data_IF_466295006612
#
_entry.id   IF_466295006612
#
_cell.length_a   1.000
_cell.length_b   1.000
_cell.length_c   1.000
_cell.angle_alpha   90.00
_cell.angle_beta   90.00
_cell.angle_gamma   90.00
#
_symmetry.space_group_name_H-M   'P 1'
#
loop_
_entity.id
_entity.type
_entity.pdbx_description
1 polymer ?
#
# COMPACT_ATOMS: atom_id res chain seq x y z
N UNK A 1 4.08 -26.70 28.02
CA UNK A 1 5.13 -28.27 28.87
C UNK A 1 4.91 -28.07 30.17
N UNK A 2 4.56 -28.65 30.89
CA UNK A 2 4.80 -28.74 32.35
C UNK A 2 6.19 -28.87 33.47
N UNK A 3 7.06 -28.94 32.78
CA UNK A 3 8.14 -29.29 33.48
C UNK A 3 9.21 -28.83 32.63
N UNK A 4 8.87 -27.49 32.79
CA UNK A 4 10.13 -26.23 32.00
C UNK A 4 9.27 -25.02 32.77
N UNK A 5 10.34 -24.39 33.50
CA UNK A 5 10.63 -23.19 34.24
C UNK A 5 10.41 -22.06 33.53
N UNK A 6 9.77 -21.14 32.96
CA UNK A 6 10.21 -20.11 32.16
C UNK A 6 10.41 -18.89 33.01
N UNK A 7 11.94 -18.87 33.69
CA UNK A 7 12.44 -17.74 34.55
C UNK A 7 13.25 -16.75 33.30
N UNK A 8 13.18 -15.54 33.35
CA UNK A 8 13.78 -14.84 32.05
C UNK A 8 13.94 -14.79 30.56
N UNK A 9 12.55 -15.24 30.08
CA UNK A 9 12.52 -15.47 28.84
C UNK A 9 13.39 -16.63 28.33
N UNK A 10 14.23 -17.49 29.19
CA UNK A 10 14.67 -18.55 28.20
C UNK A 10 14.39 -19.84 29.28
N UNK A 11 13.98 -20.75 28.64
CA UNK A 11 13.66 -22.25 29.44
C UNK A 11 14.50 -22.63 30.27
N UNK A 12 14.38 -23.11 31.33
CA UNK A 12 14.90 -24.09 32.33
C UNK A 12 14.09 -25.03 32.44
N UNK A 13 14.86 -26.10 31.18
CA UNK A 13 14.05 -27.72 31.79
C UNK A 13 14.66 -28.69 32.76
N UNK A 14 13.63 -28.99 33.80
CA UNK A 14 13.52 -29.87 34.36
C UNK A 14 13.47 -31.17 34.17
N UNK A 15 12.80 -31.74 32.91
CA UNK A 15 12.75 -32.75 32.33
C UNK A 15 13.60 -33.00 31.21
N UNK A 16 14.20 -34.15 31.33
CA UNK A 16 15.22 -34.82 30.34
C UNK A 16 14.70 -35.40 29.43
N UNK A 17 13.53 -35.68 28.93
CA UNK A 17 12.47 -36.19 28.28
C UNK A 17 13.04 -35.61 26.66
N UNK A 18 12.83 -36.34 25.74
CA UNK A 18 13.44 -36.48 24.20
C UNK A 18 12.90 -35.11 23.44
N UNK A 19 11.17 -34.78 24.04
CA UNK A 19 10.31 -33.39 23.65
C UNK A 19 11.01 -32.83 24.04
N UNK A 20 11.50 -32.12 25.46
CA UNK A 20 12.20 -31.21 25.96
C UNK A 20 13.44 -30.33 25.33
N UNK A 21 14.17 -31.95 25.29
CA UNK A 21 15.15 -31.95 24.40
C UNK A 21 15.23 -31.32 23.09
N UNK A 22 14.06 -31.60 22.22
CA UNK A 22 14.09 -31.34 20.97
C UNK A 22 13.09 -29.85 20.68
N UNK A 23 12.25 -29.35 21.40
CA UNK A 23 11.88 -28.04 22.02
C UNK A 23 12.88 -27.44 22.01
N UNK A 24 13.78 -27.70 22.86
CA UNK A 24 14.57 -26.89 24.16
C UNK A 24 16.25 -26.22 22.62
N UNK A 25 16.34 -27.54 21.35
CA UNK A 25 16.75 -27.29 19.90
C UNK A 25 16.09 -26.33 19.43
N UNK A 26 14.99 -26.30 19.20
CA UNK A 26 14.37 -25.26 18.42
C UNK A 26 14.03 -24.13 18.56
N UNK A 27 14.05 -23.91 19.96
CA UNK A 27 13.66 -22.54 21.13
C UNK A 27 15.12 -21.61 20.26
N UNK A 28 16.34 -22.79 20.61
CA UNK A 28 17.52 -21.77 20.56
C UNK A 28 17.68 -21.80 19.37
N UNK A 29 17.58 -22.35 18.87
CA UNK A 29 18.10 -22.51 17.15
C UNK A 29 17.40 -21.64 15.98
N UNK A 30 16.42 -21.03 16.63
CA UNK A 30 15.95 -20.01 15.67
C UNK A 30 15.57 -19.10 16.52
N UNK A 31 16.59 -18.79 17.98
CA UNK A 31 16.28 -17.38 18.34
C UNK A 31 15.17 -16.98 19.16
N UNK A 32 14.24 -17.83 19.54
CA UNK A 32 12.73 -18.00 20.13
C UNK A 32 12.84 -17.52 21.51
N UNK A 33 12.27 -16.48 21.74
CA UNK A 33 11.75 -15.95 23.18
C UNK A 33 10.59 -16.23 23.53
N UNK A 34 10.19 -16.97 25.13
CA UNK A 34 8.36 -17.03 25.28
C UNK A 34 8.57 -15.88 26.11
N UNK A 35 7.42 -15.18 25.83
CA UNK A 35 6.91 -14.18 26.44
C UNK A 35 5.18 -14.04 27.42
N UNK A 36 4.93 -15.51 27.76
CA UNK A 36 3.85 -15.57 28.65
C UNK A 36 4.57 -15.97 30.02
N UNK A 37 4.04 -15.30 31.35
CA UNK A 37 4.83 -15.36 32.62
C UNK A 37 4.07 -15.90 33.38
N UNK A 38 2.89 -15.51 32.93
CA UNK A 38 2.42 -15.93 33.47
C UNK A 38 1.00 -17.59 33.39
N UNK A 39 0.83 -17.96 34.53
CA UNK A 39 0.00 -19.81 34.68
C UNK A 39 -0.99 -19.35 33.79
N UNK A 40 -1.50 -20.17 32.30
CA UNK A 40 -2.38 -19.91 31.46
C UNK A 40 -3.28 -20.97 31.84
N UNK A 41 -3.54 -22.12 32.44
CA UNK A 41 -4.04 -22.78 33.19
C UNK A 41 -4.41 -22.88 34.33
N UNK A 42 -5.54 -22.63 35.42
CA UNK A 42 -5.55 -22.99 36.90
C UNK A 42 -6.82 -23.68 37.10
N UNK A 43 -6.33 -24.61 37.79
CA UNK A 43 -7.43 -25.70 38.17
C UNK A 43 -7.31 -25.54 39.69
N UNK A 44 -8.54 -25.69 40.75
CA UNK A 44 -7.92 -25.85 42.53
C UNK A 44 -6.92 -26.60 42.40
N UNK A 45 -5.86 -27.16 42.07
CA UNK A 45 -4.87 -27.62 43.05
C UNK A 45 -3.83 -27.59 41.63
N UNK A 46 -3.92 -27.08 40.99
CA UNK A 46 -2.64 -26.55 39.65
C UNK A 46 -2.54 -25.39 39.32
N UNK A 47 -1.64 -24.62 38.82
CA UNK A 47 -1.59 -23.61 38.08
C UNK A 47 -0.67 -23.62 37.03
N UNK A 48 -0.66 -23.72 35.59
CA UNK A 48 0.69 -24.48 34.78
C UNK A 48 0.34 -23.47 33.69
N UNK A 49 1.74 -23.05 33.05
CA UNK A 49 1.96 -22.13 31.62
C UNK A 49 1.82 -23.01 30.47
N UNK A 50 1.21 -23.22 29.69
CA UNK A 50 0.59 -24.40 28.78
C UNK A 50 0.78 -23.72 27.57
N UNK A 51 -0.02 -22.35 27.16
CA UNK A 51 0.06 -21.90 26.18
C UNK A 51 1.26 -21.03 26.28
N UNK A 52 1.80 -21.07 25.04
CA UNK A 52 3.16 -20.51 24.76
C UNK A 52 3.18 -19.69 23.50
N UNK A 53 3.55 -18.36 23.51
CA UNK A 53 3.54 -17.39 23.03
C UNK A 53 5.32 -17.42 22.52
N UNK A 54 6.15 -17.35 21.19
CA UNK A 54 7.26 -17.33 20.89
C UNK A 54 7.60 -16.16 20.12
N UNK A 55 8.39 -15.09 20.04
CA UNK A 55 8.87 -14.40 19.07
C UNK A 55 10.40 -14.01 19.01
N UNK A 56 10.56 -13.80 17.51
CA UNK A 56 12.51 -13.88 17.68
C UNK A 56 12.87 -12.36 17.90
N UNK A 57 11.83 -11.16 18.13
CA UNK A 57 12.10 -9.78 17.87
C UNK A 57 11.39 -9.03 18.84
N UNK A 58 12.28 -9.60 20.20
CA UNK A 58 11.53 -8.63 21.11
C UNK A 58 11.15 -7.27 21.23
N UNK A 59 11.53 -6.53 20.56
CA UNK A 59 11.35 -5.34 20.08
C UNK A 59 10.07 -4.93 20.00
N UNK A 60 9.56 -5.75 19.08
CA UNK A 60 7.82 -5.73 18.34
C UNK A 60 6.80 -6.20 19.51
N UNK A 61 7.35 -6.94 20.58
CA UNK A 61 6.30 -7.71 21.61
C UNK A 61 5.93 -6.39 22.18
N UNK A 62 4.62 -6.21 22.70
CA UNK A 62 4.50 -5.27 24.09
C UNK A 62 3.54 -6.05 24.71
N UNK A 63 3.31 -5.84 25.81
CA UNK A 63 1.78 -5.95 26.83
C UNK A 63 0.99 -7.15 26.59
N UNK A 64 2.05 -8.09 26.94
CA UNK A 64 1.63 -9.65 27.11
C UNK A 64 1.22 -9.63 28.38
N UNK A 65 -0.18 -10.21 28.20
CA UNK A 65 -1.18 -10.35 29.68
C UNK A 65 -1.70 -11.73 29.42
N UNK A 66 -2.05 -12.05 30.48
CA UNK A 66 -2.84 -13.43 30.84
C UNK A 66 -4.45 -12.77 31.42
N UNK A 67 -5.21 -12.75 30.76
CA UNK A 67 -6.67 -12.55 31.35
C UNK A 67 -7.73 -13.70 31.39
N UNK A 68 -9.20 -12.93 32.47
CA UNK A 68 -9.83 -14.62 32.70
C UNK A 68 -9.96 -14.81 31.21
N UNK A 69 -10.13 -16.26 30.81
CA UNK A 69 -10.83 -17.16 29.47
C UNK A 69 -12.30 -17.56 29.90
N UNK A 70 -12.69 -18.75 29.55
CA UNK A 70 -13.92 -19.00 29.35
C UNK A 70 -14.12 -20.25 30.38
N UNK A 71 -12.95 -21.02 31.04
CA UNK A 71 -13.08 -22.26 31.42
C UNK A 71 -11.31 -22.36 32.80
N UNK A 72 -10.77 -23.51 32.43
CA UNK A 72 -9.72 -23.58 33.39
C UNK A 72 -8.74 -23.08 32.37
N UNK A 73 -8.64 -22.80 31.62
CA UNK A 73 -7.97 -21.85 31.00
C UNK A 73 -8.04 -20.24 30.44
N UNK A 74 -6.86 -19.46 30.92
CA UNK A 74 -7.11 -17.90 30.77
C UNK A 74 -6.50 -17.76 29.06
N UNK A 75 -6.50 -16.74 28.79
CA UNK A 75 -6.09 -16.10 27.60
C UNK A 75 -4.75 -15.31 27.46
N UNK A 76 -4.31 -15.53 26.75
CA UNK A 76 -2.69 -15.00 26.69
C UNK A 76 -3.23 -13.83 25.73
N UNK A 77 -3.26 -12.54 25.71
CA UNK A 77 -3.00 -11.47 24.36
C UNK A 77 -1.65 -10.59 24.64
N UNK A 78 -1.46 -10.19 23.23
CA UNK A 78 -0.22 -9.41 23.68
C UNK A 78 -0.34 -8.39 22.16
N UNK A 79 0.17 -7.61 22.17
CA UNK A 79 0.29 -6.28 21.15
C UNK A 79 2.03 -6.75 20.21
N UNK A 80 1.47 -6.82 19.20
CA UNK A 80 2.58 -6.71 18.02
C UNK A 80 2.35 -5.55 17.41
N UNK A 81 3.63 -4.38 17.55
CA UNK A 81 4.11 -3.32 16.64
C UNK A 81 4.41 -3.22 15.24
N UNK A 82 3.46 -3.42 14.39
CA UNK A 82 4.33 -3.84 13.38
C UNK A 82 4.46 -2.11 12.56
N UNK A 83 5.52 -2.18 12.10
CA UNK A 83 6.14 -1.02 10.91
C UNK A 83 5.22 -0.72 9.93
N UNK A 84 3.99 0.17 10.09
CA UNK A 84 3.49 -0.01 8.87
C UNK A 84 4.34 0.56 7.83
N UNK A 85 4.37 0.32 6.17
CA UNK A 85 5.11 1.03 5.60
C UNK A 85 4.78 2.38 5.27
N UNK A 86 4.94 2.99 5.81
CA UNK A 86 4.82 4.70 5.37
C UNK A 86 4.67 4.88 3.73
N UNK A 87 3.50 4.84 3.21
CA UNK A 87 2.56 4.63 2.35
C UNK A 87 2.86 6.47 1.75
N UNK A 88 3.40 6.39 0.63
CA UNK A 88 4.05 8.11 0.38
C UNK A 88 2.98 8.66 -0.24
N UNK A 89 2.70 9.58 0.32
CA UNK A 89 1.10 10.86 0.47
C UNK A 89 1.55 10.99 -0.97
N UNK A 90 1.15 10.20 -2.09
CA UNK A 90 1.05 10.70 -3.58
C UNK A 90 0.24 11.97 -3.67
N UNK A 91 0.87 13.39 -3.57
CA UNK A 91 0.04 14.40 -3.90
C UNK A 91 -0.97 15.06 -4.81
N UNK A 92 -2.41 15.24 -5.43
CA UNK A 92 -2.70 15.42 -6.21
C UNK A 92 -2.07 16.38 -7.18
N UNK A 93 -2.20 15.93 -8.87
CA UNK A 93 -1.66 16.79 -9.73
C UNK A 93 -2.39 17.46 -10.86
N UNK A 94 -2.41 18.69 -10.94
CA UNK A 94 -3.67 18.81 -11.97
C UNK A 94 -2.71 19.06 -13.31
N UNK A 95 -3.76 18.26 -14.61
CA UNK A 95 -3.10 18.03 -15.49
C UNK A 95 -4.19 18.59 -16.53
N UNK A 96 -3.76 19.47 -17.61
CA UNK A 96 -4.34 20.62 -18.54
C UNK A 96 -4.17 19.89 -19.65
N UNK A 97 -5.60 19.84 -19.83
CA UNK A 97 -5.96 18.83 -21.34
C UNK A 97 -5.81 20.26 -22.56
N UNK A 98 -4.74 20.73 -22.81
CA UNK A 98 -4.23 21.04 -23.88
C UNK A 98 -5.34 20.96 -25.43
N UNK A 99 -5.44 19.75 -25.52
CA UNK A 99 -5.92 19.57 -26.64
C UNK A 99 -7.63 20.17 -26.95
N UNK A 100 -8.18 21.00 -25.54
CA UNK A 100 -9.14 21.03 -25.31
C UNK A 100 -9.02 23.00 -24.61
N UNK A 101 -7.95 23.46 -24.91
CA UNK A 101 -7.55 24.71 -24.45
C UNK A 101 -8.36 25.99 -25.72
N UNK A 102 -8.51 26.68 -25.41
CA UNK A 102 -9.07 28.13 -26.06
C UNK A 102 -7.69 28.43 -26.57
N UNK A 103 -7.24 28.50 -27.66
CA UNK A 103 -5.97 29.47 -27.95
C UNK A 103 -6.31 30.59 -28.25
N UNK A 104 -7.49 30.85 -28.99
CA UNK A 104 -7.60 31.95 -29.70
C UNK A 104 -7.77 33.14 -28.51
N UNK A 105 -8.29 32.64 -27.33
CA UNK A 105 -8.46 33.77 -26.79
C UNK A 105 -7.38 33.94 -25.50
N UNK A 106 -6.18 32.82 -25.54
CA UNK A 106 -4.87 33.25 -24.83
C UNK A 106 -4.62 33.68 -26.08
N UNK A 107 -4.09 33.99 -27.24
CA UNK A 107 -3.30 35.10 -28.60
C UNK A 107 -4.06 35.81 -28.17
N UNK A 108 -5.28 36.58 -28.36
CA UNK A 108 -6.16 37.50 -28.23
C UNK A 108 -5.21 38.17 -26.99
N UNK A 109 -5.56 37.20 -26.19
CA UNK A 109 -5.18 38.12 -24.43
C UNK A 109 -3.65 38.44 -24.30
N UNK A 110 -2.92 37.61 -25.38
CA UNK A 110 -1.22 38.19 -25.46
C UNK A 110 -0.71 39.19 -26.29
N UNK A 111 -1.55 39.46 -27.44
CA UNK A 111 -1.89 40.72 -28.45
C UNK A 111 -2.12 41.64 -27.37
N UNK A 112 -3.36 41.76 -26.65
CA UNK A 112 -3.68 42.70 -25.17
C UNK A 112 -2.54 43.21 -25.24
N UNK A 113 -1.84 42.55 -24.11
CA UNK A 113 -1.07 42.31 -23.24
C UNK A 113 0.29 43.42 -23.82
N UNK A 114 0.84 42.95 -25.13
CA UNK A 114 2.01 43.30 -25.69
C UNK A 114 2.69 44.46 -25.52
N UNK A 115 1.55 45.40 -25.55
CA UNK A 115 2.16 47.09 -25.57
C UNK A 115 2.74 46.97 -24.07
N UNK A 116 1.70 46.80 -23.20
CA UNK A 116 2.19 46.97 -21.71
C UNK A 116 3.79 46.20 -21.31
N UNK A 117 3.81 45.23 -22.38
CA UNK A 117 4.79 44.30 -22.11
C UNK A 117 6.22 44.82 -22.60
N UNK A 118 5.83 45.47 -23.57
CA UNK A 118 6.93 46.20 -24.70
C UNK A 118 7.12 47.65 -23.71
N UNK A 119 6.48 48.33 -23.44
CA UNK A 119 6.96 49.16 -22.28
C UNK A 119 8.04 49.10 -21.41
N UNK A 120 7.48 48.19 -20.20
CA UNK A 120 8.25 47.36 -19.45
C UNK A 120 9.81 46.84 -19.87
N UNK A 121 10.01 47.02 -20.79
CA UNK A 121 11.22 46.44 -21.55
C UNK A 121 12.47 47.62 -21.37
N UNK A 122 12.20 48.62 -21.68
CA UNK A 122 13.22 49.78 -20.89
C UNK A 122 13.36 50.03 -20.14
N UNK A 123 13.03 49.31 -19.13
CA UNK A 123 13.03 49.65 -17.34
C UNK A 123 13.25 48.76 -16.51
N UNK A 124 13.45 47.67 -17.20
CA UNK A 124 13.06 46.17 -16.15
C UNK A 124 14.65 44.96 -16.99
N UNK A 125 14.92 44.53 -15.72
CA UNK A 125 15.96 43.48 -16.38
C UNK A 125 15.68 42.42 -16.68
N UNK A 126 16.35 41.28 -17.56
CA UNK A 126 15.44 40.15 -18.29
C UNK A 126 15.21 39.01 -17.83
N UNK A 127 15.79 39.03 -16.31
CA UNK A 127 15.01 37.50 -15.65
C UNK A 127 13.63 38.40 -15.03
N UNK A 128 13.56 39.66 -14.76
CA UNK A 128 12.13 40.19 -14.42
C UNK A 128 11.19 39.82 -15.71
N UNK A 129 11.62 40.65 -16.99
CA UNK A 129 10.86 40.27 -18.26
C UNK A 129 10.24 39.11 -18.49
N UNK A 130 11.43 38.24 -18.08
CA UNK A 130 11.10 36.71 -18.13
C UNK A 130 9.93 36.32 -17.16
N UNK A 131 10.35 36.46 -16.05
CA UNK A 131 9.43 36.27 -14.99
C UNK A 131 8.01 37.08 -15.18
N UNK A 132 7.92 38.06 -15.99
CA UNK A 132 6.41 38.71 -16.15
C UNK A 132 5.60 37.92 -16.83
N UNK A 133 6.23 37.52 -18.53
CA UNK A 133 6.27 36.60 -19.38
C UNK A 133 5.78 35.60 -18.99
N UNK A 134 5.87 34.60 -18.52
CA UNK A 134 6.11 33.47 -17.83
C UNK A 134 5.06 33.25 -16.86
N UNK A 135 4.70 34.17 -16.06
CA UNK A 135 3.44 34.43 -15.44
C UNK A 135 2.39 34.18 -16.29
N UNK A 136 2.38 35.64 -16.91
CA UNK A 136 1.29 35.97 -17.34
C UNK A 136 0.48 34.66 -18.59
N UNK A 137 1.41 33.78 -19.16
CA UNK A 137 1.47 32.78 -19.88
C UNK A 137 0.39 31.59 -18.76
N UNK A 138 1.08 31.54 -17.70
CA UNK A 138 0.54 30.84 -16.68
C UNK A 138 -0.55 31.22 -16.29
N UNK A 139 -0.99 32.09 -16.42
CA UNK A 139 -2.43 32.64 -15.88
C UNK A 139 -3.39 32.48 -17.26
N UNK A 140 -2.72 32.45 -18.02
CA UNK A 140 -3.75 32.34 -19.60
C UNK A 140 -4.07 30.90 -19.22
N UNK A 141 -2.89 30.11 -19.31
CA UNK A 141 -3.10 28.78 -19.17
C UNK A 141 -4.33 28.42 -18.52
N UNK A 142 -4.19 28.78 -17.08
CA UNK A 142 -5.05 28.08 -15.82
C UNK A 142 -6.33 28.43 -16.22
N UNK A 143 -6.70 30.06 -17.19
CA UNK A 143 -8.28 30.57 -17.26
C UNK A 143 -8.47 29.78 -18.37
N UNK A 144 -8.03 29.52 -19.79
CA UNK A 144 -8.63 28.99 -20.54
C UNK A 144 -8.24 27.54 -20.96
N UNK A 145 -7.17 27.01 -20.47
CA UNK A 145 -6.99 25.65 -20.86
C UNK A 145 -7.77 24.67 -19.49
N UNK A 146 -8.87 24.27 -19.46
CA UNK A 146 -9.40 23.11 -18.94
C UNK A 146 -8.43 22.10 -18.55
N UNK A 147 -8.84 21.79 -17.03
CA UNK A 147 -7.73 20.62 -16.59
C UNK A 147 -8.63 19.80 -15.76
N UNK A 148 -7.95 18.32 -15.30
CA UNK A 148 -8.26 17.53 -14.81
C UNK A 148 -7.34 17.29 -13.25
N UNK A 149 -8.02 17.13 -11.94
CA UNK A 149 -7.11 16.73 -11.07
C UNK A 149 -7.04 15.40 -11.10
N UNK A 150 -5.80 14.79 -11.25
CA UNK A 150 -5.47 13.12 -10.87
C UNK A 150 -5.21 12.99 -9.58
N UNK A 151 -6.34 12.64 -8.87
CA UNK A 151 -5.83 12.42 -7.36
C UNK A 151 -5.27 11.12 -7.60
N UNK A 152 -4.63 10.98 -6.04
CA UNK A 152 -3.66 9.76 -5.43
C UNK A 152 -4.52 8.37 -5.89
N UNK A 153 -5.47 8.42 -5.99
CA UNK A 153 -6.28 7.15 -6.12
C UNK A 153 -5.83 5.64 -6.95
N UNK A 154 -4.19 6.34 -7.36
CA UNK A 154 -3.19 5.33 -8.29
C UNK A 154 -2.77 4.81 -7.48
N UNK A 155 -2.33 5.51 -6.32
CA UNK A 155 -1.29 5.15 -4.98
C UNK A 155 -2.00 4.13 -4.27
N UNK A 156 -3.38 3.62 -4.35
CA UNK A 156 -4.24 2.72 -3.73
C UNK A 156 -4.22 1.39 -4.34
N UNK A 157 -2.89 0.96 -5.16
CA UNK A 157 -2.75 -0.32 -5.19
C UNK A 157 -2.34 -0.96 -4.13
N UNK A 158 -3.22 -1.54 -3.42
CA UNK A 158 -3.05 -2.48 -2.66
C UNK A 158 -1.43 -3.50 -2.76
N UNK A 159 -0.61 -3.33 -1.67
CA UNK A 159 -0.03 -4.20 -1.68
C UNK A 159 1.10 -5.10 -2.22
N UNK A 160 -0.38 -6.18 -2.46
CA UNK A 160 -0.12 -7.27 -3.46
C UNK A 160 -0.81 -6.67 -5.04
N UNK A 161 -0.98 -5.94 -5.38
CA UNK A 161 -1.66 -5.33 -6.88
C UNK A 161 -0.57 -5.14 -7.38
N UNK A 162 0.66 -5.40 -7.58
CA UNK A 162 1.94 -5.47 -8.29
C UNK A 162 1.60 -5.12 -9.72
N UNK A 163 2.57 -4.36 -10.74
CA UNK A 163 2.57 -4.02 -12.02
C UNK A 163 2.66 -5.18 -12.85
N UNK A 164 2.99 -6.20 -12.19
CA UNK A 164 3.11 -7.61 -13.03
C UNK A 164 1.47 -7.98 -12.96
N UNK A 165 0.85 -8.51 -11.37
CA UNK A 165 -0.20 -8.71 -11.83
C UNK A 165 -1.49 -7.73 -12.36
N UNK A 166 -1.21 -6.42 -12.96
CA UNK A 166 -2.19 -5.70 -13.67
C UNK A 166 -1.77 -5.89 -15.34
N UNK A 167 -0.09 -6.23 -15.49
CA UNK A 167 -0.25 -6.48 -16.96
C UNK A 167 -1.27 -7.86 -16.89
N UNK A 168 -0.69 -9.10 -16.37
CA UNK A 168 -1.29 -10.29 -16.36
C UNK A 168 -2.73 -10.01 -16.48
N UNK A 169 -3.51 -9.22 -16.06
CA UNK A 169 -4.49 -8.77 -15.87
C UNK A 169 -5.09 -8.18 -17.12
N UNK A 170 -4.46 -7.39 -17.84
CA UNK A 170 -4.76 -6.77 -19.17
C UNK A 170 -4.76 -7.26 -19.96
N UNK A 171 -3.44 -8.60 -20.04
CA UNK A 171 -3.00 -9.52 -21.06
C UNK A 171 -4.60 -10.30 -21.22
N UNK A 172 -4.91 -10.83 -19.90
CA UNK A 172 -6.11 -11.82 -20.11
C UNK A 172 -7.59 -10.97 -20.77
N UNK A 173 -7.72 -9.63 -20.89
CA UNK A 173 -8.91 -8.86 -20.84
C UNK A 173 -8.59 -8.49 -22.71
N UNK A 174 -6.98 -8.41 -22.88
CA UNK A 174 -7.22 -8.66 -24.33
C UNK A 174 -7.47 -9.55 -25.04
N UNK A 175 -6.89 -11.20 -24.46
CA UNK A 175 -7.37 -12.08 -25.27
C UNK A 175 -8.67 -12.30 -25.38
N UNK A 176 -9.75 -11.81 -23.92
CA UNK A 176 -11.00 -12.33 -24.30
C UNK A 176 -11.64 -11.10 -25.05
N UNK A 177 -10.98 -10.06 -25.52
CA UNK A 177 -11.56 -9.31 -26.25
C UNK A 177 -11.66 -9.81 -27.93
N UNK A 178 -10.25 -9.82 -28.11
CA UNK A 178 -10.42 -10.68 -29.37
C UNK A 178 -11.29 -12.26 -29.51
N UNK A 179 -11.13 -12.74 -28.36
CA UNK A 179 -12.01 -14.28 -28.42
C UNK A 179 -13.34 -13.35 -29.08
N UNK A 180 -14.23 -12.93 -28.13
CA UNK A 180 -15.36 -12.18 -28.41
C UNK A 180 -15.73 -11.36 -30.37
N UNK A 181 -14.61 -10.56 -30.30
CA UNK A 181 -14.88 -9.95 -31.68
C UNK A 181 -14.51 -11.63 -33.02
N UNK A 182 -13.57 -12.11 -33.04
CA UNK A 182 -13.58 -13.01 -33.55
C UNK A 182 -15.12 -14.56 -33.47
N UNK A 183 -15.30 -14.73 -32.44
CA UNK A 183 -17.07 -15.09 -32.24
C UNK A 183 -18.10 -14.28 -32.85
N UNK A 184 -18.32 -13.01 -32.53
CA UNK A 184 -18.91 -12.49 -33.72
C UNK A 184 -19.08 -12.33 -35.18
N UNK A 185 -17.65 -12.00 -35.58
CA UNK A 185 -17.42 -12.35 -37.16
C UNK A 185 -17.45 -13.99 -37.81
N UNK A 186 -16.80 -14.59 -37.49
CA UNK A 186 -17.33 -15.95 -37.18
C UNK A 186 -18.81 -16.28 -36.80
N UNK A 187 -19.71 -16.03 -36.19
CA UNK A 187 -21.30 -16.05 -36.41
C UNK A 187 -21.83 -15.17 -37.24
N UNK A 188 -21.20 -14.47 -37.76
CA UNK A 188 -21.76 -13.63 -39.02
C UNK A 188 -21.44 -14.32 -40.07
N UNK A 189 -20.45 -14.62 -40.34
CA UNK A 189 -20.05 -15.45 -42.08
C UNK A 189 -20.35 -16.89 -42.34
N UNK A 190 -21.64 -17.51 -40.58
CA UNK A 190 -22.10 -18.35 -40.61
C UNK A 190 -23.26 -18.55 -41.10
N UNK A 191 -23.97 -17.42 -41.24
CA UNK A 191 -25.32 -16.64 -40.99
C UNK A 191 -25.28 -16.52 -42.92
N UNK A 192 -24.89 -16.25 -43.46
CA UNK A 192 -24.73 -15.76 -45.48
C UNK A 192 -25.51 -17.40 -46.13
N UNK A 193 -26.80 -16.98 -45.88
CA UNK A 193 -27.09 -18.57 -47.34
C UNK A 193 -26.48 -18.00 -48.47
N UNK A 194 -25.96 -19.05 -49.28
CA UNK A 194 -26.16 -19.38 -50.68
C UNK A 194 -26.60 -19.17 -50.98
N UNK A 195 -27.62 -17.73 -51.98
CA UNK A 195 -28.85 -17.57 -52.99
C UNK A 195 -28.00 -17.94 -54.01
N UNK A 196 -28.32 -19.13 -54.57
CA UNK A 196 -28.86 -19.47 -56.04
C UNK A 196 -29.86 -18.53 -56.70
#
# INVERSE_FOLDING_TARGET
MPDVCWRNEMPMFSSQSALSKASGDLIISHGLFQFVENPTRITPSTSNTLDLFFANSPDLIRDVLTIPGISDHECVTACIVCACPHTPVVRPRKLYLYDRGNFGSISLALEEYFETFESLTASSNIDDLWSLLKHKLLTLIDLHIPFKILSAKQSKNKPWFTKKVKTLINKRKRIFKKYHTQKEVGIHAALDPVNI
#
